data_IF_231827451882
#
_entry.id   IF_231827451882
#
_cell.length_a   1.000
_cell.length_b   1.000
_cell.length_c   1.000
_cell.angle_alpha   90.00
_cell.angle_beta   90.00
_cell.angle_gamma   90.00
#
_symmetry.space_group_name_H-M   'P 1'
#
loop_
_entity.id
_entity.type
_entity.pdbx_description
1 polymer ?
#
# COMPACT_ATOMS: atom_id res chain seq x y z
N UNK A 1 -0.77 -13.59 -0.56
CA UNK A 1 -0.96 -12.16 -1.30
C UNK A 1 -1.49 -11.20 -0.79
N UNK A 2 -1.67 -9.82 -0.44
CA UNK A 2 -2.41 -8.90 0.13
C UNK A 2 -2.44 -7.92 -0.90
N UNK A 3 -4.32 -7.94 -1.13
CA UNK A 3 -4.49 -7.28 -2.06
C UNK A 3 -6.61 -6.58 -1.61
N UNK A 4 -6.18 -6.23 -0.28
CA UNK A 4 -7.29 -5.91 0.66
C UNK A 4 -7.26 -4.25 0.26
N UNK A 5 -8.05 -2.86 -0.38
CA UNK A 5 -7.78 -1.69 0.07
C UNK A 5 -8.76 -0.80 -0.09
N UNK A 6 -9.16 0.16 0.08
CA UNK A 6 -10.04 1.29 -0.38
C UNK A 6 -9.67 2.59 -0.42
N UNK A 7 -10.32 3.60 -0.69
CA UNK A 7 -10.20 4.87 -0.89
C UNK A 7 -11.11 5.91 -0.22
N UNK A 8 -10.40 6.51 0.18
CA UNK A 8 -11.23 7.95 0.58
C UNK A 8 -10.20 9.22 0.28
N UNK A 9 -10.78 10.19 -0.51
CA UNK A 9 -9.88 11.56 -0.95
C UNK A 9 -10.51 12.65 -0.47
N UNK A 10 -10.35 13.06 0.72
CA UNK A 10 -10.70 14.42 1.31
C UNK A 10 -9.35 15.57 1.94
N UNK A 11 -9.22 17.10 2.22
CA UNK A 11 -8.25 17.15 3.17
C UNK A 11 -8.46 17.02 4.70
N UNK A 12 -6.98 16.75 4.95
CA UNK A 12 -6.72 15.73 6.03
C UNK A 12 -7.62 16.39 7.80
N UNK A 13 -7.90 17.46 7.27
CA UNK A 13 -8.90 18.38 8.57
C UNK A 13 -10.19 17.93 8.64
N UNK A 14 -10.64 17.60 6.99
CA UNK A 14 -12.02 17.29 6.95
C UNK A 14 -12.53 15.52 7.06
N UNK A 15 -11.57 14.73 7.58
CA UNK A 15 -11.49 13.21 7.70
C UNK A 15 -12.13 13.46 9.45
N UNK A 16 -13.01 12.59 9.39
CA UNK A 16 -13.77 12.04 11.03
C UNK A 16 -12.81 11.00 11.28
N UNK A 17 -12.92 10.89 12.51
CA UNK A 17 -11.82 9.57 13.43
C UNK A 17 -12.34 8.38 13.35
N UNK A 18 -13.64 8.18 12.87
CA UNK A 18 -14.46 7.01 12.14
C UNK A 18 -13.51 6.42 11.18
N UNK A 19 -13.79 7.90 9.91
CA UNK A 19 -13.31 7.60 8.50
C UNK A 19 -12.05 7.26 8.52
N UNK A 20 -11.24 7.99 9.23
CA UNK A 20 -9.52 7.57 9.22
C UNK A 20 -9.50 6.13 10.20
N UNK A 21 -10.04 5.88 10.70
CA UNK A 21 -10.23 4.34 11.24
C UNK A 21 -10.88 3.59 10.43
N UNK A 22 -11.67 3.31 9.75
CA UNK A 22 -11.86 2.43 8.07
C UNK A 22 -11.25 2.23 7.53
N UNK A 23 -10.48 3.40 7.07
CA UNK A 23 -9.36 3.33 5.88
C UNK A 23 -8.22 2.50 6.56
N UNK A 24 -7.41 3.13 8.05
CA UNK A 24 -6.44 2.38 8.23
C UNK A 24 -6.84 0.83 8.51
N UNK A 25 -7.84 0.25 9.33
CA UNK A 25 -8.28 -1.00 9.94
C UNK A 25 -8.33 -1.55 8.43
N UNK A 26 -9.14 -0.84 6.92
CA UNK A 26 -8.72 -1.72 5.89
C UNK A 26 -7.55 -2.10 5.32
N UNK A 27 -6.71 -1.01 4.95
CA UNK A 27 -5.40 -0.65 4.17
C UNK A 27 -4.60 -1.48 5.38
N UNK A 28 -4.43 -1.35 6.72
CA UNK A 28 -3.16 -1.44 7.40
C UNK A 28 -3.51 -2.68 8.30
N UNK A 29 -4.22 -2.57 9.56
CA UNK A 29 -4.66 -3.46 10.17
C UNK A 29 -4.94 -4.92 9.88
N UNK A 30 -5.70 -4.69 8.99
CA UNK A 30 -6.02 -5.95 8.23
C UNK A 30 -4.83 -7.43 7.80
N UNK A 31 -3.68 -6.24 6.77
CA UNK A 31 -2.45 -6.95 6.52
C UNK A 31 -1.41 -7.78 7.80
N UNK A 32 -1.53 -6.76 8.66
CA UNK A 32 -0.69 -6.59 9.70
C UNK A 32 -1.19 -7.65 10.21
N UNK A 33 -2.50 -7.95 10.91
CA UNK A 33 -2.83 -9.26 11.90
C UNK A 33 -2.71 -10.39 10.51
N UNK A 34 -3.41 -10.32 9.51
CA UNK A 34 -2.87 -11.20 8.45
C UNK A 34 -1.87 -12.34 8.08
N UNK A 35 -0.49 -11.13 7.95
CA UNK A 35 0.83 -11.14 8.65
C UNK A 35 1.29 -12.39 10.03
N UNK A 36 0.65 -11.67 11.12
CA UNK A 36 0.84 -12.28 12.69
C UNK A 36 0.61 -13.42 12.48
N UNK A 37 -0.84 -13.80 12.01
CA UNK A 37 -1.12 -15.05 11.81
C UNK A 37 -0.59 -16.02 10.66
N UNK A 38 -0.01 -15.65 9.63
CA UNK A 38 0.31 -16.59 7.94
C UNK A 38 1.88 -16.70 8.71
N UNK A 39 2.67 -16.19 9.58
CA UNK A 39 3.67 -16.40 10.24
C UNK A 39 4.10 -17.89 10.64
N UNK A 40 3.69 -18.54 11.25
CA UNK A 40 3.82 -20.07 11.18
C UNK A 40 3.86 -20.88 10.43
N UNK A 41 2.89 -20.52 9.35
CA UNK A 41 2.76 -21.47 8.12
C UNK A 41 3.23 -21.11 7.04
N UNK A 42 3.77 -19.81 7.13
CA UNK A 42 4.95 -19.18 6.23
C UNK A 42 6.29 -20.20 6.42
N UNK A 43 6.76 -20.11 8.29
CA UNK A 43 7.78 -20.96 8.72
C UNK A 43 7.80 -22.09 8.26
N UNK A 44 7.32 -22.60 8.58
CA UNK A 44 6.55 -24.03 8.62
C UNK A 44 7.09 -24.57 6.68
N UNK A 45 6.58 -23.90 6.08
CA UNK A 45 6.96 -24.17 4.84
C UNK A 45 8.51 -23.98 4.14
N UNK A 46 9.17 -23.80 4.55
CA UNK A 46 10.82 -23.79 4.99
C UNK A 46 11.17 -22.63 3.71
N UNK A 47 10.39 -21.59 2.92
CA UNK A 47 10.60 -20.75 2.08
C UNK A 47 8.95 -20.12 1.46
N UNK A 48 8.95 -19.19 2.50
CA UNK A 48 7.63 -18.55 2.37
C UNK A 48 7.83 -17.39 1.84
N UNK A 49 6.68 -17.34 1.11
CA UNK A 49 6.44 -15.61 0.69
C UNK A 49 5.30 -14.41 0.46
N UNK A 50 5.85 -13.43 0.57
CA UNK A 50 4.18 -12.30 0.93
C UNK A 50 4.56 -10.94 -0.37
N UNK A 51 3.47 -10.96 -0.51
CA UNK A 51 3.07 -10.02 -1.31
C UNK A 51 2.23 -9.30 -1.06
N UNK A 52 2.76 -8.04 -0.60
CA UNK A 52 1.26 -6.61 -0.78
C UNK A 52 1.38 -6.13 -2.38
N UNK A 53 -0.24 -5.83 -2.01
CA UNK A 53 -0.22 -4.58 -2.81
C UNK A 53 -0.78 -3.77 -3.11
N UNK A 54 0.15 -2.36 -2.81
CA UNK A 54 0.36 -1.24 -2.27
C UNK A 54 0.14 0.02 -3.24
N UNK A 55 0.32 1.05 -3.67
CA UNK A 55 0.17 2.01 -4.69
C UNK A 55 1.61 2.68 -4.46
N UNK A 56 1.52 3.38 -5.60
CA UNK A 56 2.68 4.67 -5.99
C UNK A 56 2.52 6.11 -4.75
N UNK A 57 1.18 5.74 -4.45
CA UNK A 57 0.01 6.91 -3.89
C UNK A 57 1.04 6.35 -2.43
N UNK A 58 1.66 5.31 -2.11
CA UNK A 58 2.63 5.16 -0.75
C UNK A 58 3.59 6.65 -0.58
N UNK A 59 4.17 6.66 -1.49
CA UNK A 59 5.37 7.99 -1.43
C UNK A 59 4.85 9.06 -0.62
N UNK A 60 3.30 9.53 -1.20
CA UNK A 60 2.69 10.94 -0.05
C UNK A 60 1.49 10.58 0.90
N UNK A 61 1.07 9.36 0.76
CA UNK A 61 -0.50 9.31 1.34
C UNK A 61 -0.07 8.33 2.44
N UNK A 62 0.26 8.70 4.09
CA UNK A 62 0.64 7.79 5.22
C UNK A 62 -0.03 6.68 5.17
N UNK A 63 -1.40 6.00 5.15
CA UNK A 63 -1.93 4.83 4.94
C UNK A 63 -1.19 3.76 4.19
N UNK A 64 -1.23 3.64 3.14
CA UNK A 64 -0.61 3.03 1.51
C UNK A 64 1.47 2.94 1.99
N UNK A 65 1.51 3.94 2.90
CA UNK A 65 2.82 4.41 3.10
C UNK A 65 3.44 3.39 4.26
N UNK A 66 2.40 3.35 5.20
CA UNK A 66 2.30 2.86 6.39
C UNK A 66 2.86 1.01 5.56
N UNK A 67 2.10 0.40 4.87
CA UNK A 67 2.39 -0.83 4.29
C UNK A 67 3.17 -1.06 3.30
N UNK A 68 4.06 -0.07 3.17
CA UNK A 68 5.41 -0.07 2.36
C UNK A 68 6.47 -0.13 3.45
N UNK A 69 6.51 0.55 4.74
CA UNK A 69 7.21 0.52 5.69
C UNK A 69 6.83 -1.02 6.18
N UNK A 70 6.18 -1.44 6.53
CA UNK A 70 5.90 -2.94 6.93
C UNK A 70 6.61 -3.91 6.29
N UNK A 71 6.21 -4.09 4.92
CA UNK A 71 6.89 -4.80 3.79
C UNK A 71 8.51 -4.74 4.18
N UNK A 72 8.66 -3.77 3.91
CA UNK A 72 10.45 -3.44 4.85
C UNK A 72 10.43 -4.34 5.55
N UNK A 73 9.85 -3.75 6.77
CA UNK A 73 10.39 -4.07 8.08
C UNK A 73 10.62 -6.05 8.45
N UNK A 74 9.23 -6.23 7.59
CA UNK A 74 8.89 -7.85 7.61
C UNK A 74 10.17 -8.59 6.75
N UNK A 75 10.23 -8.01 5.55
CA UNK A 75 11.25 -8.49 5.33
C UNK A 75 12.73 -8.86 5.88
N UNK A 76 13.06 -7.28 6.47
CA UNK A 76 14.25 -8.00 7.04
C UNK A 76 14.24 -8.85 8.39
N UNK A 77 13.09 -8.90 9.41
CA UNK A 77 12.54 -9.47 10.42
C UNK A 77 12.62 -10.66 10.64
N UNK A 78 11.62 -11.58 9.13
CA UNK A 78 11.47 -12.67 9.16
C UNK A 78 12.68 -13.21 7.53
N UNK A 79 13.05 -13.15 7.60
CA UNK A 79 14.79 -13.04 6.85
C UNK A 79 15.39 -14.47 7.16
N UNK A 80 15.44 -14.47 8.01
CA UNK A 80 15.84 -15.53 9.42
C UNK A 80 14.93 -16.97 9.07
N UNK A 81 14.25 -16.74 8.76
CA UNK A 81 13.04 -17.79 8.68
C UNK A 81 12.86 -18.18 7.14
N UNK A 82 13.81 -17.68 6.53
CA UNK A 82 13.56 -18.04 4.91
C UNK A 82 12.27 -17.13 4.21
N UNK A 83 11.63 -16.41 4.79
CA UNK A 83 10.44 -15.81 4.36
C UNK A 83 10.62 -14.48 3.61
N UNK A 84 10.72 -14.42 1.96
CA UNK A 84 10.75 -12.99 1.15
C UNK A 84 9.04 -12.40 1.54
N UNK A 85 9.27 -11.07 2.00
CA UNK A 85 8.02 -10.00 1.69
C UNK A 85 8.98 -8.95 0.66
N UNK A 86 7.37 -8.41 -0.23
CA UNK A 86 8.05 -7.85 -1.26
C UNK A 86 6.68 -6.87 -1.04
N UNK A 87 6.39 -5.75 -1.96
CA UNK A 87 5.06 -4.76 -2.44
C UNK A 87 5.56 -4.73 -3.72
N UNK A 88 4.07 -4.40 -4.52
CA UNK A 88 3.98 -3.98 -5.99
C UNK A 88 3.21 -3.07 -5.51
N UNK A 89 3.68 -1.65 -5.98
CA UNK A 89 2.93 -0.24 -6.15
C UNK A 89 2.05 0.17 -7.67
N UNK A 90 0.80 -0.29 -8.07
CA UNK A 90 0.21 0.32 -9.06
C UNK A 90 0.07 1.38 -8.95
N UNK A 91 -0.17 2.15 -10.49
CA UNK A 91 -0.27 3.23 -10.57
C UNK A 91 -1.99 3.00 -10.66
N UNK A 92 -2.75 4.49 -11.16
CA UNK A 92 -4.05 4.04 -11.42
C UNK A 92 -4.22 3.31 -12.43
N UNK A 93 -5.03 2.18 -11.75
CA UNK A 93 -5.23 0.96 -12.99
C UNK A 93 -6.88 0.83 -12.76
N UNK A 94 -7.73 0.25 -14.24
CA UNK A 94 -8.93 0.05 -14.35
C UNK A 94 -9.69 -0.89 -13.49
N UNK A 95 -10.35 -0.08 -12.29
CA UNK A 95 -11.21 -0.63 -11.42
C UNK A 95 -12.70 0.36 -11.01
N UNK A 96 -13.62 -0.02 -10.10
CA UNK A 96 -14.42 0.46 -9.81
C UNK A 96 -13.98 1.78 -8.55
N UNK A 97 -13.08 1.55 -7.89
CA UNK A 97 -12.13 2.71 -7.18
C UNK A 97 -11.10 3.77 -7.83
N UNK A 98 -11.04 3.28 -8.99
CA UNK A 98 -10.92 4.75 -10.08
C UNK A 98 -11.63 5.42 -10.13
N UNK A 99 -12.93 5.44 -10.13
CA UNK A 99 -14.03 6.39 -10.21
C UNK A 99 -14.14 7.20 -9.59
N UNK A 100 -13.77 7.09 -8.31
CA UNK A 100 -13.85 7.68 -7.03
C UNK A 100 -12.69 8.88 -6.58
N UNK A 101 -11.60 7.71 -7.32
CA UNK A 101 -10.23 8.98 -7.15
C UNK A 101 -10.21 10.33 -8.70
N UNK A 102 -11.16 10.03 -9.95
CA UNK A 102 -11.12 10.69 -11.14
C UNK A 102 -12.11 11.84 -10.53
N UNK A 103 -13.61 11.46 -9.48
CA UNK A 103 -14.39 12.43 -9.28
C UNK A 103 -13.95 13.38 -8.62
N UNK A 104 -12.59 12.78 -7.84
CA UNK A 104 -12.18 14.13 -6.70
C UNK A 104 -11.51 15.34 -7.48
N UNK A 105 -11.75 16.62 -6.60
CA UNK A 105 -11.32 17.54 -7.26
C UNK A 105 -9.72 17.41 -7.09
N UNK A 106 -9.00 18.06 -8.43
CA UNK A 106 -7.49 17.86 -9.16
C UNK A 106 -6.56 18.14 -8.25
N UNK A 107 -7.37 19.08 -7.11
CA UNK A 107 -6.15 19.77 -6.14
C UNK A 107 -5.82 18.76 -4.99
N UNK A 108 -6.77 17.97 -4.65
CA UNK A 108 -6.37 16.54 -3.56
C UNK A 108 -6.31 15.40 -4.49
N UNK A 109 -5.40 15.34 -5.27
CA UNK A 109 -5.08 14.31 -6.21
C UNK A 109 -3.90 14.80 -6.92
N UNK A 110 -3.58 15.94 -7.36
CA UNK A 110 -2.46 16.51 -7.87
C UNK A 110 -0.93 15.93 -6.92
N UNK A 111 -0.66 15.96 -5.92
CA UNK A 111 0.29 15.05 -5.34
C UNK A 111 0.02 13.44 -5.49
N UNK A 112 -0.53 12.88 -5.94
CA UNK A 112 -0.66 11.41 -6.42
C UNK A 112 -0.13 11.86 -7.92
N UNK A 113 -0.69 12.81 -8.57
CA UNK A 113 -0.37 12.57 -9.72
C UNK A 113 1.14 13.09 -10.26
N UNK A 114 1.64 13.89 -9.72
CA UNK A 114 3.13 14.23 -9.62
C UNK A 114 3.78 13.02 -9.24
N UNK A 115 3.55 12.19 -8.01
CA UNK A 115 4.34 11.03 -7.49
C UNK A 115 4.13 9.69 -9.06
N UNK A 116 3.48 9.86 -9.68
CA UNK A 116 3.21 8.88 -10.79
C UNK A 116 4.17 9.54 -11.71
N UNK A 117 3.97 10.58 -12.21
CA UNK A 117 4.97 11.20 -12.98
C UNK A 117 6.08 11.50 -12.74
N UNK A 118 6.67 11.49 -11.65
CA UNK A 118 7.97 11.32 -11.37
C UNK A 118 8.40 9.97 -11.19
N UNK A 119 7.93 9.12 -11.04
CA UNK A 119 8.33 7.64 -10.96
C UNK A 119 8.37 7.15 -12.18
N UNK A 120 6.94 7.78 -13.15
CA UNK A 120 7.26 7.04 -15.08
C UNK A 120 8.28 8.18 -15.26
N UNK A 121 9.00 9.09 -14.99
CA UNK A 121 10.30 9.57 -15.33
C UNK A 121 11.39 9.31 -15.26
N UNK A 122 11.81 8.64 -13.83
CA UNK A 122 12.84 8.18 -13.12
C UNK A 122 12.76 6.69 -13.96
N UNK A 123 12.08 6.58 -14.45
CA UNK A 123 12.32 4.85 -14.99
C UNK A 123 12.53 5.17 -16.66
N UNK A 124 12.32 5.91 -16.58
CA UNK A 124 12.82 6.60 -18.28
C UNK A 124 14.01 7.06 -18.39
N UNK A 125 14.94 7.21 -17.64
CA UNK A 125 16.41 8.14 -17.53
C UNK A 125 17.48 6.63 -17.57
N UNK A 126 16.92 5.60 -17.54
CA UNK A 126 18.12 4.46 -17.47
C UNK A 126 17.46 3.46 -18.56
N UNK A 127 18.01 4.04 -19.63
CA UNK A 127 18.07 3.15 -21.16
C UNK A 127 18.59 3.67 -22.05
#
# INVERSE_FOLDING_TARGET
VNNVGTTMVKPTVDYTPEEFYQLTVTNFDSIFHLCQLAHPFLKASGAGHIVFISSIAGLAHGDVGAMNQLTRSLACEWATDNIRVNSVAPGLIKTPLRDVIISTPAALIMPLILTCDIYHISHRSDN
#
